data_IF_215847603212
#
_entry.id   IF_215847603212
#
_cell.length_a   1.000
_cell.length_b   1.000
_cell.length_c   1.000
_cell.angle_alpha   90.00
_cell.angle_beta   90.00
_cell.angle_gamma   90.00
#
_symmetry.space_group_name_H-M   'P 1'
#
loop_
_entity.id
_entity.type
_entity.pdbx_description
1 polymer ?
#
# COMPACT_ATOMS: atom_id res chain seq x y z
N UNK A 1 54.66 11.25 35.55
CA UNK A 1 54.48 10.99 34.83
C UNK A 1 54.83 9.23 34.73
N UNK A 2 53.52 9.01 34.18
CA UNK A 2 53.45 7.63 33.79
C UNK A 2 52.62 6.54 35.24
N UNK A 3 51.22 5.84 35.60
CA UNK A 3 51.03 5.28 34.37
C UNK A 3 50.74 3.83 34.82
N UNK A 4 50.00 2.83 35.16
CA UNK A 4 49.93 1.63 35.31
C UNK A 4 49.52 1.26 36.59
N UNK A 5 48.59 0.15 37.06
CA UNK A 5 47.51 -0.69 36.00
C UNK A 5 46.87 -1.30 37.03
N UNK A 6 45.43 -0.93 37.24
CA UNK A 6 44.46 -1.95 37.86
C UNK A 6 44.52 -3.36 37.73
N UNK A 7 44.53 -4.53 38.27
CA UNK A 7 44.28 -5.81 38.07
C UNK A 7 43.27 -5.78 38.52
N UNK A 8 42.03 -5.84 37.72
CA UNK A 8 40.80 -6.54 38.16
C UNK A 8 40.73 -8.14 38.36
N UNK A 9 41.06 -8.67 39.16
CA UNK A 9 40.69 -10.39 39.65
C UNK A 9 38.78 -10.26 39.65
N UNK A 10 38.85 -10.90 38.48
CA UNK A 10 37.26 -11.13 37.97
C UNK A 10 36.33 -11.76 38.80
N UNK A 11 35.18 -11.10 39.47
CA UNK A 11 34.18 -11.82 40.14
C UNK A 11 34.16 -12.76 39.51
N UNK A 12 34.35 -14.01 40.59
CA UNK A 12 33.69 -15.20 40.47
C UNK A 12 32.46 -15.73 40.47
N UNK A 13 32.14 -16.25 39.49
CA UNK A 13 30.72 -17.22 38.91
C UNK A 13 29.47 -16.75 39.69
N UNK A 14 28.89 -16.47 38.88
CA UNK A 14 27.48 -16.30 38.43
C UNK A 14 26.85 -17.26 37.73
N UNK A 15 28.02 -17.73 36.83
CA UNK A 15 27.32 -19.29 35.66
C UNK A 15 27.43 -20.06 36.56
N UNK A 16 28.09 -21.17 37.83
CA UNK A 16 28.49 -22.29 37.81
C UNK A 16 27.63 -22.72 38.94
N UNK A 17 25.86 -22.52 38.46
CA UNK A 17 25.08 -23.24 39.43
C UNK A 17 23.68 -22.96 38.51
N UNK A 18 23.74 -23.29 37.20
CA UNK A 18 22.45 -24.22 36.94
C UNK A 18 22.45 -25.52 36.40
N UNK A 19 23.34 -26.52 36.72
CA UNK A 19 22.98 -27.84 36.82
C UNK A 19 21.65 -27.99 37.29
N UNK A 20 20.77 -27.45 36.70
CA UNK A 20 19.12 -28.45 36.96
C UNK A 20 18.29 -28.42 35.49
N UNK A 21 18.11 -29.45 35.15
CA UNK A 21 17.44 -29.87 34.82
C UNK A 21 15.21 -29.99 34.73
N UNK A 22 14.54 -28.89 34.43
CA UNK A 22 13.60 -30.03 34.32
C UNK A 22 12.59 -29.20 33.47
N UNK A 23 12.24 -29.53 32.45
CA UNK A 23 10.72 -28.90 31.66
C UNK A 23 11.15 -27.56 30.54
N UNK A 24 11.56 -27.68 29.43
CA UNK A 24 11.66 -27.14 28.25
C UNK A 24 10.61 -27.64 27.10
N UNK A 25 9.28 -27.23 27.43
CA UNK A 25 8.42 -27.79 26.41
C UNK A 25 8.93 -26.52 24.94
N UNK A 26 9.59 -27.10 24.30
CA UNK A 26 10.08 -26.29 22.82
C UNK A 26 9.20 -26.26 22.15
N UNK A 27 8.97 -24.85 22.08
CA UNK A 27 7.30 -23.78 21.42
C UNK A 27 7.94 -24.48 19.87
N UNK A 28 7.55 -25.13 19.06
CA UNK A 28 7.83 -25.10 17.78
C UNK A 28 7.39 -24.29 17.14
N UNK A 29 7.66 -23.29 16.47
CA UNK A 29 7.32 -22.63 15.62
C UNK A 29 7.04 -23.04 14.11
N UNK A 30 6.12 -22.98 13.71
CA UNK A 30 5.58 -23.54 12.27
C UNK A 30 5.75 -21.99 11.29
N UNK A 31 6.74 -21.69 10.53
CA UNK A 31 6.88 -20.71 10.01
C UNK A 31 5.64 -20.79 8.77
N UNK A 32 4.29 -20.55 9.31
CA UNK A 32 3.58 -20.01 8.19
C UNK A 32 3.99 -19.14 6.82
N UNK A 33 4.33 -19.78 5.92
CA UNK A 33 4.75 -18.83 4.43
C UNK A 33 3.24 -17.88 4.17
N UNK A 34 3.50 -17.09 4.32
CA UNK A 34 2.52 -16.06 3.85
C UNK A 34 2.17 -15.82 2.44
N UNK A 35 1.67 -16.49 1.70
CA UNK A 35 1.14 -16.49 0.49
C UNK A 35 -0.07 -15.21 0.24
N UNK A 36 0.71 -14.22 0.07
CA UNK A 36 0.64 -13.38 0.08
C UNK A 36 0.84 -12.43 -1.74
N UNK A 37 0.08 -12.56 -2.21
CA UNK A 37 0.33 -12.03 -3.69
C UNK A 37 1.19 -10.63 -4.01
N UNK A 38 2.28 -10.12 -2.78
CA UNK A 38 2.49 -9.00 -2.51
C UNK A 38 2.77 -7.82 -4.01
N UNK A 39 2.97 -8.42 -5.05
CA UNK A 39 3.78 -8.18 -5.96
C UNK A 39 2.73 -8.01 -7.63
N UNK A 40 1.70 -7.49 -7.31
CA UNK A 40 0.69 -7.11 -8.38
C UNK A 40 0.57 -5.64 -8.28
N UNK A 41 1.53 -5.01 -9.24
CA UNK A 41 1.70 -3.71 -8.76
C UNK A 41 0.13 -3.26 -9.04
N UNK A 42 -1.15 -2.40 -8.54
CA UNK A 42 -1.98 -1.77 -8.33
C UNK A 42 -2.20 -1.10 -10.01
N UNK A 43 -3.06 -2.21 -10.87
CA UNK A 43 -3.20 -0.80 -12.29
C UNK A 43 -3.56 0.20 -11.97
N UNK A 44 -3.49 1.09 -11.96
CA UNK A 44 -3.26 2.54 -12.10
C UNK A 44 -4.03 3.37 -12.93
N UNK A 45 -4.85 3.64 -13.03
CA UNK A 45 -5.36 4.59 -14.21
C UNK A 45 -4.41 6.03 -14.44
N UNK A 46 -3.41 6.11 -15.02
CA UNK A 46 -2.70 7.47 -15.39
C UNK A 46 -3.67 8.49 -15.98
N UNK A 47 -3.77 9.80 -15.71
CA UNK A 47 -3.63 10.82 -16.02
C UNK A 47 -3.27 11.98 -15.83
N UNK A 48 -3.09 12.72 -17.09
CA UNK A 48 -1.91 13.75 -17.06
C UNK A 48 -2.81 15.08 -15.50
N UNK A 49 -2.19 16.12 -15.30
CA UNK A 49 -2.57 16.79 -14.38
C UNK A 49 -3.37 17.63 -15.00
N UNK A 50 -3.41 18.09 -16.51
CA UNK A 50 -4.60 18.60 -16.97
C UNK A 50 -5.41 17.88 -17.28
N UNK A 51 -6.08 17.05 -17.26
CA UNK A 51 -7.03 15.82 -17.78
C UNK A 51 -8.13 15.63 -16.33
N UNK A 52 -7.01 15.36 -15.17
CA UNK A 52 -7.08 15.34 -13.91
C UNK A 52 -8.32 16.81 -13.39
N UNK A 53 -7.86 17.71 -13.73
CA UNK A 53 -8.53 18.93 -13.19
C UNK A 53 -9.67 19.15 -14.42
N UNK A 54 -10.15 18.77 -15.06
CA UNK A 54 -11.31 18.52 -16.40
C UNK A 54 -12.13 17.63 -15.59
N UNK A 55 -11.87 16.76 -15.38
CA UNK A 55 -12.37 15.64 -14.78
C UNK A 55 -13.41 16.04 -13.15
N UNK A 56 -12.57 17.02 -12.41
CA UNK A 56 -12.82 17.34 -11.13
C UNK A 56 -14.14 18.75 -11.76
N UNK A 57 -13.62 19.42 -12.36
CA UNK A 57 -14.49 20.70 -13.06
C UNK A 57 -15.99 20.18 -13.59
N UNK A 58 -15.76 18.98 -14.00
CA UNK A 58 -17.09 17.99 -14.38
C UNK A 58 -17.75 17.57 -13.62
N UNK A 59 -17.07 17.12 -12.11
CA UNK A 59 -17.30 16.50 -11.15
C UNK A 59 -18.21 17.59 -10.41
N UNK A 60 -17.82 18.62 -10.18
CA UNK A 60 -17.90 20.07 -9.87
C UNK A 60 -19.43 20.53 -10.05
N UNK A 61 -19.85 20.57 -11.54
CA UNK A 61 -20.53 21.05 -12.59
C UNK A 61 -21.83 20.06 -11.82
N UNK A 62 -21.68 18.66 -11.91
CA UNK A 62 -23.03 17.51 -11.63
C UNK A 62 -22.94 17.84 -10.14
N UNK A 63 -22.22 17.55 -9.53
CA UNK A 63 -22.87 18.51 -8.25
C UNK A 63 -23.42 19.47 -7.56
N UNK A 64 -23.33 20.59 -8.28
CA UNK A 64 -23.88 21.59 -8.54
C UNK A 64 -25.20 21.60 -8.88
N UNK A 65 -25.49 21.02 -9.81
CA UNK A 65 -26.88 20.39 -10.95
C UNK A 65 -27.68 19.33 -9.95
N UNK A 66 -26.99 18.47 -9.44
CA UNK A 66 -27.86 17.33 -8.71
C UNK A 66 -27.98 17.75 -7.03
N UNK A 67 -27.41 18.33 -6.51
CA UNK A 67 -27.25 18.54 -5.26
C UNK A 67 -26.58 17.19 -4.02
N UNK A 68 -26.28 16.12 -5.35
CA UNK A 68 -25.36 15.09 -4.84
C UNK A 68 -24.25 15.02 -4.75
N UNK A 69 -23.65 14.12 -3.54
CA UNK A 69 -22.00 13.89 -3.62
C UNK A 69 -21.50 12.71 -5.15
N UNK A 70 -21.42 13.65 -6.09
CA UNK A 70 -20.66 12.73 -7.54
C UNK A 70 -19.19 12.92 -6.91
N UNK A 71 -18.46 11.44 -7.14
CA UNK A 71 -17.25 11.44 -6.85
C UNK A 71 -16.86 11.16 -8.43
N UNK A 72 -15.33 11.25 -8.88
CA UNK A 72 -14.89 10.82 -10.08
C UNK A 72 -14.99 9.63 -10.62
N UNK A 73 -14.88 8.40 -9.76
CA UNK A 73 -15.15 7.12 -9.53
C UNK A 73 -16.42 7.17 -10.09
N UNK A 74 -17.73 7.33 -9.36
CA UNK A 74 -18.72 7.76 -9.74
C UNK A 74 -19.05 8.28 -11.05
N UNK A 75 -18.47 9.16 -11.41
CA UNK A 75 -18.54 9.47 -12.90
C UNK A 75 -18.01 8.43 -13.84
N UNK A 76 -17.05 8.09 -13.93
CA UNK A 76 -16.53 6.99 -14.43
C UNK A 76 -17.14 5.93 -14.96
N UNK A 77 -17.84 5.16 -13.65
CA UNK A 77 -18.81 4.22 -13.46
C UNK A 77 -19.79 4.46 -14.39
N UNK A 78 -20.57 5.64 -14.02
CA UNK A 78 -21.68 6.05 -15.08
C UNK A 78 -21.40 5.51 -16.87
N UNK A 79 -20.46 6.32 -16.98
CA UNK A 79 -19.52 6.30 -18.42
C UNK A 79 -19.49 4.85 -18.81
N UNK A 80 -19.14 3.90 -18.45
CA UNK A 80 -18.86 2.67 -17.98
C UNK A 80 -20.13 1.93 -18.58
N UNK A 81 -21.47 1.98 -17.57
CA UNK A 81 -23.28 1.61 -17.70
C UNK A 81 -23.53 1.99 -19.17
N UNK A 82 -23.25 3.82 -19.52
CA UNK A 82 -22.88 4.02 -21.00
C UNK A 82 -22.58 3.75 -22.06
N UNK A 83 -21.57 2.68 -21.87
CA UNK A 83 -20.69 2.15 -22.94
C UNK A 83 -21.48 2.28 -24.88
N UNK A 84 -22.81 1.61 -24.27
CA UNK A 84 -23.51 0.98 -25.52
C UNK A 84 -23.81 2.19 -26.19
N UNK A 85 -24.10 3.33 -25.27
CA UNK A 85 -25.00 5.11 -26.22
C UNK A 85 -24.05 5.57 -26.50
N UNK A 86 -22.27 5.59 -26.38
CA UNK A 86 -21.75 5.93 -26.66
C UNK A 86 -21.64 5.95 -28.37
N UNK A 87 -21.06 6.68 -29.22
CA UNK A 87 -20.64 6.32 -30.53
C UNK A 87 -19.66 6.38 -30.44
N UNK A 88 -18.77 4.53 -31.06
CA UNK A 88 -17.57 4.27 -30.86
C UNK A 88 -16.19 5.02 -32.00
N UNK A 89 -17.20 5.31 -33.01
CA UNK A 89 -16.28 6.00 -34.36
C UNK A 89 -16.16 7.01 -33.80
N UNK A 90 -17.19 7.89 -33.32
CA UNK A 90 -16.48 9.13 -32.61
C UNK A 90 -15.32 9.23 -31.84
N UNK A 91 -15.52 8.46 -30.98
CA UNK A 91 -14.36 8.08 -29.57
C UNK A 91 -13.04 7.79 -30.16
N UNK A 92 -13.40 6.91 -31.23
CA UNK A 92 -11.78 6.56 -32.06
C UNK A 92 -11.56 7.46 -32.37
N UNK A 93 -11.84 8.74 -33.71
CA UNK A 93 -11.57 9.72 -33.60
C UNK A 93 -10.75 10.98 -33.00
N UNK A 94 -11.40 10.95 -31.66
CA UNK A 94 -10.99 11.77 -30.64
C UNK A 94 -9.54 11.08 -29.95
N UNK A 95 -9.90 9.82 -29.71
CA UNK A 95 -8.72 9.17 -29.58
C UNK A 95 -7.09 9.46 -30.61
N UNK A 96 -7.47 9.70 -31.52
CA UNK A 96 -6.60 9.31 -32.49
C UNK A 96 -5.84 10.81 -32.73
N UNK A 97 -6.58 11.80 -32.09
CA UNK A 97 -6.44 13.17 -32.34
C UNK A 97 -6.09 13.69 -31.12
N UNK A 98 -5.66 12.74 -30.15
CA UNK A 98 -4.60 13.19 -28.91
C UNK A 98 -3.39 12.67 -28.79
#
# INVERSE_FOLDING_TARGET
MGGNTLSNKGAKSSLASRADRRNKTTITTVRKQPLTTYKVPPLTLRLSLADKQKVQDWVEELQKDTKRKVSAAKLLRALTLMRNDLDNKRLLELINDM
#
